data_IF_387382211598
#
_entry.id   IF_387382211598
#
_cell.length_a   1.000
_cell.length_b   1.000
_cell.length_c   1.000
_cell.angle_alpha   90.00
_cell.angle_beta   90.00
_cell.angle_gamma   90.00
#
_symmetry.space_group_name_H-M   'P 1'
#
loop_
_entity.id
_entity.type
_entity.pdbx_description
1 polymer ?
#
# COMPACT_ATOMS: atom_id res chain seq x y z
N UNK A 1 -15.84 25.88 17.41
CA UNK A 1 -16.43 24.11 18.07
C UNK A 1 -15.88 23.48 16.70
N UNK A 2 -15.18 23.14 16.11
CA UNK A 2 -14.86 22.53 14.22
C UNK A 2 -15.71 21.15 14.72
N UNK A 3 -16.42 21.14 13.84
CA UNK A 3 -17.26 19.81 13.39
C UNK A 3 -15.73 18.87 12.90
N UNK A 4 -15.81 17.92 13.98
CA UNK A 4 -14.53 17.04 13.52
C UNK A 4 -14.81 15.82 12.17
N UNK A 5 -16.37 16.05 12.19
CA UNK A 5 -16.97 14.84 11.26
C UNK A 5 -17.14 15.34 9.86
N UNK A 6 -16.47 16.77 9.55
CA UNK A 6 -16.20 16.74 7.96
C UNK A 6 -14.96 16.29 7.59
N UNK A 7 -13.48 15.95 8.77
CA UNK A 7 -12.23 14.88 8.21
C UNK A 7 -12.25 13.77 8.29
N UNK A 8 -13.42 13.16 8.34
CA UNK A 8 -13.14 11.21 8.35
C UNK A 8 -14.08 11.60 7.50
N UNK A 9 -13.90 10.60 6.25
CA UNK A 9 -14.75 9.70 5.55
C UNK A 9 -14.87 8.18 5.17
N UNK A 10 -15.33 7.34 5.18
CA UNK A 10 -15.59 5.76 4.38
C UNK A 10 -15.58 6.07 3.02
N UNK A 11 -15.09 5.24 2.32
CA UNK A 11 -15.54 4.44 0.89
C UNK A 11 -15.56 3.39 1.14
N UNK A 12 -16.30 2.70 -0.01
CA UNK A 12 -16.38 1.05 -0.53
C UNK A 12 -15.96 0.27 -1.40
N UNK A 13 -14.60 -0.22 -1.49
CA UNK A 13 -14.32 -1.17 -2.39
C UNK A 13 -15.35 -2.47 -2.49
N UNK A 14 -15.15 -2.61 -3.90
CA UNK A 14 -16.04 -4.13 -3.91
C UNK A 14 -14.39 -4.86 -4.62
N UNK A 15 -14.30 -6.07 -3.94
CA UNK A 15 -13.14 -7.17 -4.51
C UNK A 15 -13.85 -8.54 -5.30
N UNK A 16 -13.21 -8.73 -5.74
CA UNK A 16 -13.77 -10.24 -6.60
C UNK A 16 -15.32 -10.40 -7.05
N UNK A 17 -15.26 -11.57 -7.29
CA UNK A 17 -16.99 -11.87 -7.93
C UNK A 17 -17.38 -12.09 -6.71
N UNK A 18 -17.34 -11.98 -5.81
CA UNK A 18 -18.55 -12.44 -4.76
C UNK A 18 -18.84 -11.62 -3.83
N UNK A 19 -18.96 -10.06 -4.16
CA UNK A 19 -18.90 -8.70 -3.47
C UNK A 19 -18.65 -8.69 -2.46
N UNK A 20 -17.74 -8.89 -1.88
CA UNK A 20 -16.99 -8.18 -0.37
C UNK A 20 -16.73 -6.99 -0.44
N UNK A 21 -17.36 -6.43 0.31
CA UNK A 21 -16.77 -4.50 0.65
C UNK A 21 -16.37 -4.77 1.52
N UNK A 22 -15.18 -3.81 1.20
CA UNK A 22 -13.67 -3.40 1.87
C UNK A 22 -13.81 -2.34 2.12
N UNK A 23 -14.31 -1.66 3.42
CA UNK A 23 -14.13 -0.57 3.98
C UNK A 23 -13.32 0.28 4.12
N UNK A 24 -12.79 1.32 3.57
CA UNK A 24 -11.79 2.02 3.17
C UNK A 24 -11.66 3.42 4.10
N UNK A 25 -11.32 3.61 4.88
CA UNK A 25 -11.32 4.92 6.19
C UNK A 25 -10.32 5.68 6.08
N UNK A 26 -10.37 7.12 5.78
CA UNK A 26 -9.89 7.75 5.55
C UNK A 26 -9.67 8.94 6.25
N UNK A 27 -8.67 9.28 7.01
CA UNK A 27 -8.57 10.84 8.11
C UNK A 27 -8.21 11.96 6.84
N UNK A 28 -8.71 12.93 6.85
CA UNK A 28 -7.46 13.99 6.71
C UNK A 28 -7.18 14.80 8.01
N UNK A 29 -6.19 14.93 8.01
CA UNK A 29 -5.50 15.53 9.47
C UNK A 29 -5.12 17.06 9.56
N UNK A 30 -5.27 17.62 8.48
CA UNK A 30 -5.58 19.40 7.90
C UNK A 30 -6.50 19.46 7.34
N UNK A 31 -7.39 20.39 7.76
CA UNK A 31 -8.49 21.68 6.86
C UNK A 31 -7.80 21.62 5.74
N UNK A 32 -8.91 21.44 4.50
CA UNK A 32 -8.83 22.16 3.18
C UNK A 32 -7.54 21.78 1.86
N UNK A 33 -7.06 20.38 2.32
CA UNK A 33 -5.39 20.45 1.54
C UNK A 33 -6.23 18.94 0.36
N UNK A 34 -5.87 17.99 0.46
CA UNK A 34 -6.07 16.82 -0.16
C UNK A 34 -7.81 16.72 -0.64
N UNK A 35 -8.18 17.15 -1.90
CA UNK A 35 -9.32 16.69 -2.01
C UNK A 35 -9.73 15.51 -1.94
N UNK A 36 -11.15 15.21 -2.13
CA UNK A 36 -11.64 13.56 -1.34
C UNK A 36 -11.70 12.78 -2.86
N UNK A 37 -11.49 12.98 -3.75
CA UNK A 37 -11.17 12.30 -5.18
C UNK A 37 -10.04 11.74 -4.95
N UNK A 38 -9.19 12.29 -5.12
CA UNK A 38 -7.43 12.70 -4.80
C UNK A 38 -7.46 11.63 -3.53
N UNK A 39 -7.78 11.73 -2.59
CA UNK A 39 -7.45 10.82 -1.64
C UNK A 39 -8.49 9.26 -1.52
N UNK A 40 -8.89 9.67 -2.63
CA UNK A 40 -9.77 8.14 -2.81
C UNK A 40 -8.55 7.67 -3.91
N UNK A 41 -8.01 8.03 -4.76
CA UNK A 41 -7.56 7.65 -5.68
C UNK A 41 -5.66 7.68 -5.22
N UNK A 42 -5.52 7.68 -4.25
CA UNK A 42 -4.14 7.42 -3.24
C UNK A 42 -4.48 6.18 -2.86
N UNK A 43 -5.69 6.70 -2.18
CA UNK A 43 -6.19 4.83 -1.46
C UNK A 43 -5.72 3.54 -2.72
N UNK A 44 -6.29 4.05 -3.75
CA UNK A 44 -6.39 2.80 -4.57
C UNK A 44 -4.75 2.88 -4.90
N UNK A 45 -3.91 3.87 -5.03
CA UNK A 45 -2.73 3.71 -6.05
C UNK A 45 -1.38 3.30 -4.30
N UNK A 46 -2.05 3.39 -3.13
CA UNK A 46 -1.82 2.59 -1.66
C UNK A 46 -2.20 1.39 -2.11
N UNK A 47 -2.89 0.86 -2.23
CA UNK A 47 -3.42 -0.80 -2.37
C UNK A 47 -2.67 -1.42 -3.29
N UNK A 48 -2.71 -0.88 -4.49
CA UNK A 48 -1.81 -1.40 -5.56
C UNK A 48 -0.51 -1.17 -5.54
N UNK A 49 0.45 -0.06 -5.09
CA UNK A 49 1.74 -0.38 -4.61
C UNK A 49 2.00 -1.56 -3.26
N UNK A 50 1.21 -1.89 -2.37
CA UNK A 50 1.23 -2.81 -1.53
C UNK A 50 1.90 -4.10 -2.17
N UNK A 51 -0.17 -4.23 -3.04
CA UNK A 51 0.24 -5.54 -3.93
C UNK A 51 1.47 -5.53 -4.53
N UNK A 52 1.44 -5.13 -5.36
CA UNK A 52 2.86 -4.79 -6.50
C UNK A 52 4.53 -4.90 -6.11
N UNK A 53 4.53 -4.44 -4.45
CA UNK A 53 5.63 -4.83 -3.84
C UNK A 53 6.01 -6.04 -3.18
N UNK A 54 4.83 -6.68 -2.57
CA UNK A 54 4.94 -7.72 -1.99
C UNK A 54 5.35 -9.06 -2.94
N UNK A 55 4.58 -8.63 -4.10
CA UNK A 55 4.88 -9.39 -5.55
C UNK A 55 5.99 -9.50 -5.84
N UNK A 56 6.80 -8.34 -6.47
CA UNK A 56 7.95 -8.04 -6.66
C UNK A 56 9.15 -8.78 -5.60
N UNK A 57 8.71 -8.70 -4.07
CA UNK A 57 9.85 -9.13 -3.09
C UNK A 57 9.59 -10.89 -3.05
N UNK A 58 8.47 -11.02 -3.04
CA UNK A 58 8.92 -12.66 -3.33
C UNK A 58 9.09 -13.20 -4.87
N UNK A 59 9.49 -12.61 -5.25
CA UNK A 59 9.46 -13.32 -7.29
C UNK A 59 8.60 -13.55 -8.08
N UNK A 60 7.40 -13.03 -7.53
CA UNK A 60 6.67 -13.08 -8.44
C UNK A 60 6.67 -12.06 -9.81
N UNK A 61 6.70 -10.96 -9.47
CA UNK A 61 6.72 -9.67 -10.77
C UNK A 61 8.49 -9.42 -10.33
N UNK A 62 8.69 -8.74 -11.47
CA UNK A 62 9.97 -7.98 -11.80
C UNK A 62 9.71 -6.33 -10.75
N UNK A 63 11.01 -5.81 -10.98
CA UNK A 63 10.91 -4.82 -10.02
C UNK A 63 10.51 -3.39 -11.30
N UNK A 64 10.65 -3.34 -12.32
CA UNK A 64 9.78 -2.21 -13.41
C UNK A 64 8.64 -2.45 -13.34
N UNK A 65 8.05 -3.27 -12.64
CA UNK A 65 6.77 -2.75 -12.26
C UNK A 65 5.93 -1.93 -11.57
N UNK A 66 7.09 -1.48 -10.40
CA UNK A 66 6.81 -0.26 -9.66
C UNK A 66 7.52 0.98 -10.21
N UNK A 67 7.81 1.09 -11.41
CA UNK A 67 8.75 2.42 -11.77
C UNK A 67 7.90 3.61 -12.32
N UNK A 68 6.49 3.27 -12.27
CA UNK A 68 5.28 4.53 -12.31
C UNK A 68 4.49 4.59 -11.02
N UNK A 69 4.85 3.92 -9.99
CA UNK A 69 4.40 4.83 -9.26
C UNK A 69 5.12 4.99 -7.90
N UNK A 70 6.46 4.36 -7.66
CA UNK A 70 7.13 4.46 -7.11
C UNK A 70 8.64 4.78 -7.09
N UNK A 71 9.27 5.88 -6.19
CA UNK A 71 10.42 6.85 -6.45
C UNK A 71 11.36 5.37 -6.32
N UNK A 72 12.67 5.66 -7.31
CA UNK A 72 13.47 5.15 -7.32
C UNK A 72 14.10 4.15 -6.69
N UNK A 73 14.62 5.38 -4.86
CA UNK A 73 14.94 4.70 -3.85
C UNK A 73 13.99 3.68 -2.98
N UNK A 74 12.95 4.04 -3.18
CA UNK A 74 12.01 2.41 -2.51
C UNK A 74 12.19 1.24 -3.45
N UNK A 75 11.96 1.64 -4.71
CA UNK A 75 12.09 -0.23 -5.42
C UNK A 75 14.42 -0.31 -5.29
N UNK A 76 15.01 0.55 -4.99
CA UNK A 76 16.35 -0.05 -4.64
C UNK A 76 16.01 -0.58 -3.36
N UNK A 77 15.57 -0.38 -2.20
CA UNK A 77 15.35 -0.22 -0.76
C UNK A 77 14.77 -1.91 -0.71
N UNK A 78 13.73 -2.14 -1.72
CA UNK A 78 12.96 -3.28 -2.14
C UNK A 78 13.51 -4.47 -2.64
N UNK A 79 14.50 -4.10 -3.72
CA UNK A 79 15.27 -4.58 -4.24
C UNK A 79 16.53 -5.45 -3.50
N UNK A 80 17.09 -4.74 -2.57
CA UNK A 80 17.98 -4.79 -1.56
C UNK A 80 17.18 -5.89 -0.48
N UNK A 81 16.21 -5.29 0.11
CA UNK A 81 15.17 -6.14 1.12
C UNK A 81 14.78 -8.06 0.03
N UNK A 82 14.60 -7.90 -0.96
CA UNK A 82 14.68 -9.29 -1.52
C UNK A 82 15.55 -9.76 -1.65
N UNK A 83 16.96 -9.54 -2.04
CA UNK A 83 18.52 -10.24 -1.73
C UNK A 83 18.91 -10.61 -0.64
N UNK A 84 18.60 -9.51 0.55
CA UNK A 84 18.53 -10.20 2.12
C UNK A 84 17.90 -11.49 2.26
N UNK A 85 16.49 -11.17 1.72
CA UNK A 85 15.69 -12.34 2.24
C UNK A 85 16.06 -13.75 1.67
N UNK A 86 16.33 -13.88 0.50
CA UNK A 86 17.34 -14.89 -0.74
C UNK A 86 18.24 -15.35 0.55
N UNK A 87 19.34 -14.60 0.47
CA UNK A 87 20.49 -15.18 1.42
C UNK A 87 20.27 -15.91 3.32
N UNK A 88 19.09 -15.20 3.39
CA UNK A 88 19.30 -15.78 5.14
C UNK A 88 18.28 -16.85 5.07
N UNK A 89 17.93 -17.18 3.96
CA UNK A 89 16.62 -18.76 4.02
C UNK A 89 15.44 -17.86 4.91
N UNK A 90 15.32 -16.59 5.47
CA UNK A 90 14.09 -16.17 6.28
C UNK A 90 12.97 -16.05 5.39
N UNK A 91 12.89 -15.43 4.34
CA UNK A 91 11.80 -15.52 3.64
C UNK A 91 10.70 -16.43 3.86
N UNK A 92 10.83 -18.01 4.08
CA UNK A 92 9.52 -18.90 4.69
C UNK A 92 9.11 -18.32 6.03
N UNK A 93 9.64 -17.85 7.06
CA UNK A 93 9.33 -17.17 8.11
C UNK A 93 8.18 -15.99 7.62
N UNK A 94 8.44 -15.68 7.26
CA UNK A 94 7.71 -13.90 6.86
C UNK A 94 6.66 -14.52 5.36
N UNK A 95 5.42 -14.08 6.25
CA UNK A 95 4.14 -14.29 5.57
C UNK A 95 4.24 -13.69 4.45
N UNK A 96 4.97 -12.30 3.89
CA UNK A 96 5.10 -11.00 3.10
C UNK A 96 5.90 -11.60 1.81
N UNK A 97 7.19 -12.39 2.42
CA UNK A 97 8.01 -12.38 1.82
C UNK A 97 8.18 -14.44 1.28
N UNK A 98 7.34 -14.88 1.63
CA UNK A 98 6.93 -16.63 1.43
C UNK A 98 6.71 -16.28 -0.14
N UNK A 99 8.44 -17.18 -0.74
CA UNK A 99 8.49 -17.30 -2.13
C UNK A 99 7.54 -18.86 -2.15
N UNK A 100 7.51 -19.89 -1.80
CA UNK A 100 6.48 -20.61 -1.74
C UNK A 100 5.08 -20.39 -2.47
N UNK A 101 4.55 -19.21 -1.88
CA UNK A 101 3.27 -18.31 -2.04
C UNK A 101 3.29 -17.50 -2.77
N UNK A 102 4.33 -17.77 -3.98
CA UNK A 102 4.53 -16.39 -4.81
C UNK A 102 3.10 -16.83 -5.76
N UNK A 103 2.75 -17.85 -6.36
CA UNK A 103 1.36 -18.19 -6.89
C UNK A 103 0.03 -17.65 -6.63
N UNK A 104 0.24 -17.56 -5.68
CA UNK A 104 -1.03 -17.27 -4.38
C UNK A 104 -1.59 -16.00 -4.65
N UNK A 105 -2.85 -15.19 -4.75
CA UNK A 105 -3.26 -14.19 -4.92
C UNK A 105 -2.89 -13.30 -3.61
N UNK A 106 -3.01 -12.11 -3.80
CA UNK A 106 -2.67 -11.06 -2.26
C UNK A 106 -4.16 -10.32 -2.50
N UNK A 107 -4.78 -10.52 -1.28
CA UNK A 107 -6.27 -10.12 -1.14
C UNK A 107 -5.89 -8.79 -0.45
N UNK A 108 -6.46 -7.77 -0.74
CA UNK A 108 -7.05 -6.76 0.42
C UNK A 108 -8.26 -7.03 1.60
N UNK A 109 -7.47 -6.69 2.97
CA UNK A 109 -8.95 -6.76 3.75
C UNK A 109 -9.32 -5.42 4.66
N UNK A 110 -8.29 -4.57 4.61
CA UNK A 110 -8.75 -3.12 5.18
C UNK A 110 -7.76 -2.16 4.68
N UNK A 111 -7.87 -1.10 4.98
CA UNK A 111 -7.36 0.07 4.53
C UNK A 111 -7.65 1.51 5.46
N UNK A 112 -6.38 1.86 6.05
CA UNK A 112 -6.61 3.08 6.67
C UNK A 112 -5.46 4.17 5.91
N UNK A 113 -6.39 5.38 5.61
CA UNK A 113 -5.36 6.73 5.02
C UNK A 113 -5.30 7.51 5.41
N UNK A 114 -4.28 8.70 6.01
CA UNK A 114 -4.09 9.63 6.30
C UNK A 114 -3.77 10.88 5.33
N UNK A 115 -4.67 11.42 5.45
CA UNK A 115 -3.77 13.02 4.27
C UNK A 115 -3.44 14.17 5.17
N UNK A 116 -2.18 14.03 5.41
CA UNK A 116 -1.31 14.35 6.87
C UNK A 116 -0.57 15.76 6.13
N UNK A 117 -0.67 16.35 4.94
CA UNK A 117 -0.54 17.79 4.96
C UNK A 117 -0.69 17.56 3.16
N UNK A 118 -1.06 18.78 2.83
CA UNK A 118 -1.32 18.77 0.77
C UNK A 118 -0.39 17.79 -0.11
N UNK A 119 0.59 17.39 0.41
CA UNK A 119 1.60 16.94 -0.19
C UNK A 119 2.13 15.56 0.11
N UNK A 120 1.42 15.31 1.03
CA UNK A 120 1.26 13.83 1.64
C UNK A 120 0.81 12.93 2.20
N UNK A 121 0.25 11.66 1.82
CA UNK A 121 -0.94 11.11 2.36
C UNK A 121 -0.39 9.68 2.45
N UNK A 122 -0.02 9.12 4.06
CA UNK A 122 0.13 7.73 4.38
C UNK A 122 -1.09 6.52 4.29
N UNK A 123 -0.54 5.47 4.18
CA UNK A 123 -1.60 4.25 4.47
C UNK A 123 -1.05 3.37 4.89
N UNK A 124 -1.92 2.21 5.49
CA UNK A 124 -1.83 0.91 6.49
C UNK A 124 -2.92 0.09 5.60
N UNK A 125 -2.14 -0.39 4.73
CA UNK A 125 -3.13 -1.73 4.01
C UNK A 125 -3.27 -3.06 4.72
N UNK A 126 -4.45 -3.59 5.70
CA UNK A 126 -4.13 -4.92 5.65
C UNK A 126 -3.95 -5.89 4.64
N UNK A 127 -3.72 -7.03 4.23
CA UNK A 127 -4.07 -7.75 3.23
C UNK A 127 -3.74 -9.56 3.81
N UNK A 128 -4.30 -10.22 2.86
CA UNK A 128 -3.88 -11.29 3.31
C UNK A 128 -3.35 -12.31 2.06
N UNK A 129 -2.72 -13.21 2.27
CA UNK A 129 -1.51 -13.71 1.32
C UNK A 129 -1.81 -15.25 1.96
N UNK A 130 -2.12 -16.55 1.21
CA UNK A 130 -2.17 -18.04 1.70
C UNK A 130 -3.17 -18.11 2.97
N UNK A 131 -4.25 -16.93 3.08
CA UNK A 131 -4.38 -17.13 4.29
C UNK A 131 -4.31 -16.69 5.72
N UNK A 132 -2.81 -16.23 5.10
CA UNK A 132 -2.25 -15.60 7.07
C UNK A 132 -2.49 -13.94 6.38
N UNK A 133 -2.45 -13.25 7.54
CA UNK A 133 -2.50 -12.10 7.63
C UNK A 133 -1.34 -11.39 7.28
N UNK A 134 -1.24 -10.32 6.74
CA UNK A 134 0.21 -9.13 6.67
C UNK A 134 -0.16 -7.83 6.54
N UNK A 135 0.66 -6.84 6.80
CA UNK A 135 0.17 -5.46 6.57
C UNK A 135 1.49 -4.76 5.34
N UNK A 136 1.42 -3.66 5.01
CA UNK A 136 2.29 -2.62 4.21
C UNK A 136 1.48 -1.58 4.84
N UNK A 137 2.53 -0.77 5.19
CA UNK A 137 2.90 0.97 5.16
C UNK A 137 3.08 1.37 3.67
N UNK A 138 2.18 2.38 3.26
CA UNK A 138 2.90 3.27 2.23
C UNK A 138 2.42 4.79 2.21
N UNK A 139 3.51 5.56 1.69
CA UNK A 139 3.67 6.81 1.80
C UNK A 139 3.93 7.27 0.50
N UNK A 140 3.02 8.16 -0.43
CA UNK A 140 2.92 9.07 -1.33
C UNK A 140 2.95 10.22 -0.64
N UNK A 141 4.12 10.96 -1.83
CA UNK A 141 4.29 12.36 -1.63
C UNK A 141 4.13 12.67 -3.11
N UNK A 142 3.69 14.17 -3.52
CA UNK A 142 3.52 14.79 -4.25
C UNK A 142 4.45 15.63 -4.93
N UNK A 143 5.20 15.58 -5.86
CA UNK A 143 6.23 16.45 -6.00
C UNK A 143 6.34 17.84 -7.27
N UNK A 144 5.20 18.01 -6.87
CA UNK A 144 5.00 19.10 -7.97
C UNK A 144 4.44 18.91 -9.33
N UNK A 145 4.11 17.74 -9.80
CA UNK A 145 3.55 17.02 -11.42
C UNK A 145 3.07 15.96 -11.03
N UNK A 146 3.38 14.88 -9.64
CA UNK A 146 2.40 13.39 -9.70
C UNK A 146 2.84 13.14 -7.97
N UNK A 147 1.85 12.60 -7.86
CA UNK A 147 2.49 11.61 -6.56
C UNK A 147 3.08 10.70 -7.07
N UNK A 148 3.90 10.30 -6.05
CA UNK A 148 5.00 9.54 -6.04
C UNK A 148 5.37 8.60 -4.78
N UNK A 149 5.20 6.78 -4.55
CA UNK A 149 5.36 6.61 -3.30
C UNK A 149 7.22 6.47 -2.91
N UNK A 150 7.22 7.04 -1.68
CA UNK A 150 8.33 7.42 -1.05
C UNK A 150 8.67 6.58 -0.18
N UNK A 151 7.84 5.81 0.51
CA UNK A 151 8.06 4.61 1.48
C UNK A 151 6.96 3.81 1.22
N UNK A 152 7.71 2.47 1.34
CA UNK A 152 6.40 1.00 0.94
C UNK A 152 7.34 0.10 2.24
N UNK A 153 6.61 -0.55 3.63
CA UNK A 153 7.25 -0.94 4.51
C UNK A 153 6.47 -2.31 4.62
N UNK A 154 7.03 -3.38 5.32
CA UNK A 154 5.84 -4.59 5.80
C UNK A 154 6.22 -4.99 6.60
N UNK A 155 4.65 -5.83 7.90
CA UNK A 155 5.05 -6.20 9.05
C UNK A 155 4.19 -6.95 8.79
#
# INVERSE_FOLDING_TARGET
>A
MIDNSELTFDTYYHIGTKKENIKFHIAQCVNGDIDKQTCIKLAYSSCNMACLAIDVVRGRLGFNMLNSLAHPKVISRLNSLSVLLCEENGSSQIVWADRACKHLPIIIRTFNGFAVSPVRFNANVGLMLAGKPCWAYVVFRFNGRKWVCTSCDFW
#
